data_IF_552936270896
#
_entry.id   IF_552936270896
#
_cell.length_a   1.000
_cell.length_b   1.000
_cell.length_c   1.000
_cell.angle_alpha   90.00
_cell.angle_beta   90.00
_cell.angle_gamma   90.00
#
_symmetry.space_group_name_H-M   'P 1'
#
loop_
_entity.id
_entity.type
_entity.pdbx_description
1 polymer ?
#
# COMPACT_ATOMS: atom_id res chain seq x y z
N UNK A 1 64.44 -22.94 -72.08
CA UNK A 1 63.91 -22.75 -70.21
C UNK A 1 62.51 -22.92 -70.68
N UNK A 2 62.36 -24.12 -70.60
CA UNK A 2 60.79 -25.04 -70.25
C UNK A 2 60.84 -26.26 -69.90
N UNK A 3 60.19 -26.49 -69.17
CA UNK A 3 59.94 -27.37 -68.64
C UNK A 3 61.03 -28.75 -67.96
N UNK A 4 60.55 -28.83 -66.77
CA UNK A 4 60.36 -30.38 -66.22
C UNK A 4 59.97 -30.10 -64.61
N UNK A 5 58.75 -30.90 -64.71
CA UNK A 5 58.08 -32.06 -64.31
C UNK A 5 57.86 -32.17 -62.48
N UNK A 6 57.10 -32.51 -61.87
CA UNK A 6 56.28 -34.42 -61.90
C UNK A 6 55.34 -33.54 -61.19
N UNK A 7 53.96 -34.22 -61.68
CA UNK A 7 53.63 -35.17 -62.08
C UNK A 7 52.94 -36.07 -60.70
N UNK A 8 51.40 -36.44 -60.17
CA UNK A 8 50.69 -37.08 -60.06
C UNK A 8 50.74 -36.65 -58.11
N UNK A 9 49.56 -36.19 -57.76
CA UNK A 9 48.40 -37.04 -57.30
C UNK A 9 48.34 -37.34 -56.13
N UNK A 10 47.13 -36.91 -55.19
CA UNK A 10 45.44 -36.98 -55.57
C UNK A 10 44.95 -36.22 -54.20
N UNK A 11 43.89 -35.57 -54.25
CA UNK A 11 42.65 -35.45 -53.79
C UNK A 11 42.32 -35.91 -52.63
N UNK A 12 42.34 -35.48 -51.62
CA UNK A 12 41.48 -35.42 -50.50
C UNK A 12 40.49 -36.09 -50.06
N UNK A 13 40.70 -37.42 -49.40
CA UNK A 13 39.89 -38.42 -49.07
C UNK A 13 38.51 -38.21 -48.77
N UNK A 14 37.04 -38.55 -49.59
CA UNK A 14 35.72 -38.96 -48.78
C UNK A 14 35.69 -39.97 -48.64
N UNK A 15 34.68 -40.24 -47.17
CA UNK A 15 34.17 -42.04 -47.03
C UNK A 15 34.91 -43.04 -46.12
N UNK A 16 33.70 -43.59 -45.05
CA UNK A 16 34.37 -44.39 -44.71
C UNK A 16 34.30 -44.11 -42.94
N UNK A 17 33.81 -44.48 -41.54
CA UNK A 17 32.36 -44.65 -41.10
C UNK A 17 32.15 -44.96 -39.89
N UNK A 18 31.32 -44.65 -39.45
CA UNK A 18 29.88 -44.81 -38.82
C UNK A 18 30.80 -46.08 -37.73
N UNK A 19 31.42 -45.28 -36.42
CA UNK A 19 32.02 -46.16 -35.11
C UNK A 19 31.08 -45.34 -33.90
N UNK A 20 30.92 -43.87 -33.88
CA UNK A 20 30.73 -43.20 -32.79
C UNK A 20 29.35 -42.79 -33.01
N UNK A 21 28.65 -43.89 -32.75
CA UNK A 21 26.66 -43.73 -32.53
C UNK A 21 26.40 -44.57 -31.45
N UNK A 22 27.30 -45.02 -30.77
CA UNK A 22 27.18 -45.74 -29.31
C UNK A 22 28.04 -45.60 -28.46
N UNK A 23 28.23 -44.54 -27.76
CA UNK A 23 28.97 -43.90 -26.36
C UNK A 23 28.51 -42.75 -25.72
N UNK A 24 27.19 -42.65 -25.63
CA UNK A 24 26.67 -41.27 -24.90
C UNK A 24 25.34 -41.97 -24.53
N UNK A 25 25.23 -43.24 -23.93
CA UNK A 25 24.08 -43.74 -22.67
C UNK A 25 24.75 -43.83 -21.86
N UNK A 26 23.94 -43.45 -20.94
CA UNK A 26 24.92 -43.66 -19.32
C UNK A 26 25.48 -42.64 -18.92
N UNK A 27 25.04 -41.46 -18.48
CA UNK A 27 25.36 -40.41 -17.38
C UNK A 27 24.68 -39.29 -17.18
N UNK A 28 22.79 -39.58 -17.13
CA UNK A 28 22.01 -38.79 -16.59
C UNK A 28 21.80 -39.18 -15.16
N UNK A 29 23.00 -38.94 -14.42
CA UNK A 29 22.49 -39.05 -12.83
C UNK A 29 21.95 -38.20 -12.63
N UNK A 30 20.40 -37.97 -12.52
CA UNK A 30 19.48 -36.90 -11.83
C UNK A 30 19.74 -36.42 -10.43
N UNK A 31 20.60 -35.71 -10.18
CA UNK A 31 21.15 -35.12 -8.70
C UNK A 31 19.93 -33.58 -8.68
N UNK A 32 18.92 -34.31 -7.67
CA UNK A 32 17.78 -33.45 -7.61
C UNK A 32 18.30 -32.81 -6.42
N UNK A 33 19.21 -31.86 -6.43
CA UNK A 33 19.34 -30.91 -5.61
C UNK A 33 18.19 -30.09 -5.16
N UNK A 34 17.37 -30.41 -3.73
CA UNK A 34 16.67 -29.85 -3.44
C UNK A 34 17.26 -28.68 -3.03
N UNK A 35 16.70 -27.60 -3.90
CA UNK A 35 16.58 -25.94 -3.70
C UNK A 35 15.66 -25.98 -2.78
N UNK A 36 15.35 -26.36 -1.45
CA UNK A 36 14.93 -25.52 -0.04
C UNK A 36 14.91 -24.02 -0.85
N UNK A 37 13.35 -24.01 -1.05
CA UNK A 37 13.25 -22.43 -0.84
C UNK A 37 13.60 -21.48 0.47
N UNK A 38 14.42 -21.64 0.57
CA UNK A 38 14.25 -20.41 2.29
C UNK A 38 13.08 -19.68 2.11
N UNK A 39 12.26 -19.56 2.21
CA UNK A 39 11.24 -18.45 2.78
C UNK A 39 11.75 -17.78 3.73
N UNK A 40 12.48 -16.13 3.02
CA UNK A 40 13.41 -15.92 3.83
C UNK A 40 12.13 -15.52 5.27
N UNK A 41 12.31 -15.91 6.23
CA UNK A 41 11.48 -15.13 7.30
C UNK A 41 11.13 -13.79 7.40
N UNK A 42 10.65 -13.47 7.01
CA UNK A 42 10.09 -11.75 7.13
C UNK A 42 11.29 -11.10 8.63
N UNK A 43 11.67 -10.44 8.11
CA UNK A 43 12.42 -11.10 9.92
C UNK A 43 11.68 -9.86 10.90
N UNK A 44 11.09 -10.13 11.93
CA UNK A 44 10.45 -9.08 12.49
C UNK A 44 11.12 -7.84 13.03
N UNK A 45 10.02 -7.56 12.52
CA UNK A 45 10.39 -5.72 13.14
C UNK A 45 10.28 -5.26 14.46
N UNK A 46 10.73 -6.64 15.14
CA UNK A 46 9.98 -6.09 16.67
C UNK A 46 11.40 -5.11 17.37
N UNK A 47 10.98 -4.78 18.33
CA UNK A 47 12.13 -4.36 19.09
C UNK A 47 12.55 -4.90 20.28
N UNK A 48 13.50 -4.99 20.93
CA UNK A 48 14.02 -6.05 22.02
C UNK A 48 12.80 -6.12 23.31
N UNK A 49 12.02 -5.21 23.04
CA UNK A 49 10.81 -5.28 24.01
C UNK A 49 9.87 -6.63 23.76
N UNK A 50 9.33 -6.32 21.99
CA UNK A 50 8.69 -6.82 21.85
C UNK A 50 8.87 -8.44 21.39
N UNK A 51 10.51 -9.24 21.37
CA UNK A 51 11.05 -10.33 20.90
C UNK A 51 10.82 -11.31 22.45
N UNK A 52 10.62 -10.44 23.31
CA UNK A 52 10.77 -11.13 25.10
C UNK A 52 8.75 -11.52 24.99
N UNK A 53 7.87 -10.68 23.95
CA UNK A 53 6.63 -11.48 24.27
C UNK A 53 6.14 -12.31 23.41
N UNK A 54 5.58 -13.72 23.78
CA UNK A 54 4.76 -14.76 23.09
C UNK A 54 3.76 -13.86 22.41
N UNK A 55 2.93 -14.06 21.01
CA UNK A 55 1.86 -13.35 21.13
C UNK A 55 0.88 -14.64 21.08
N UNK A 56 0.05 -14.02 22.21
CA UNK A 56 -0.89 -15.18 22.91
C UNK A 56 -2.49 -14.82 22.16
N UNK A 57 -3.16 -15.27 21.62
CA UNK A 57 -4.31 -15.48 20.92
C UNK A 57 -5.04 -16.49 21.70
N UNK A 58 -5.46 -16.26 23.02
CA UNK A 58 -5.49 -17.45 23.25
C UNK A 58 -7.62 -17.02 23.91
N UNK A 59 -8.14 -15.78 23.58
CA UNK A 59 -9.29 -16.11 23.54
C UNK A 59 -10.41 -16.72 22.97
N UNK A 60 -11.71 -16.49 22.98
CA UNK A 60 -12.54 -17.02 21.93
C UNK A 60 -12.75 -16.45 20.83
N UNK A 61 -12.29 -16.78 19.67
CA UNK A 61 -12.72 -16.23 18.38
C UNK A 61 -14.39 -16.59 17.91
N UNK A 62 -15.49 -15.57 18.52
CA UNK A 62 -16.56 -15.39 18.36
C UNK A 62 -16.89 -14.81 16.74
N UNK A 63 -15.98 -14.72 16.25
CA UNK A 63 -16.22 -14.05 14.71
C UNK A 63 -16.16 -15.03 13.96
N UNK A 64 -17.47 -14.62 12.71
CA UNK A 64 -17.54 -15.49 11.56
C UNK A 64 -17.36 -15.14 10.20
N UNK A 65 -16.62 -15.43 9.26
CA UNK A 65 -16.57 -14.72 8.25
C UNK A 65 -17.78 -14.65 7.56
N UNK A 66 -18.33 -13.26 6.55
CA UNK A 66 -19.10 -13.43 5.90
C UNK A 66 -18.38 -13.00 4.41
N UNK A 67 -18.87 -14.35 3.43
CA UNK A 67 -17.94 -14.02 2.03
C UNK A 67 -18.97 -13.18 1.03
N UNK A 68 -18.21 -12.81 0.63
CA UNK A 68 -18.59 -11.92 -0.74
C UNK A 68 -19.95 -10.40 -0.14
N UNK A 69 -19.72 -10.50 0.74
CA UNK A 69 -20.54 -9.48 1.10
C UNK A 69 -20.46 -8.07 0.80
N UNK A 70 -19.41 -6.72 0.51
CA UNK A 70 -19.15 -5.68 -0.36
C UNK A 70 -19.28 -6.14 -1.46
N UNK A 71 -20.06 -5.57 -2.58
CA UNK A 71 -19.88 -5.89 -3.99
C UNK A 71 -19.89 -4.05 -4.90
N UNK A 72 -19.07 -4.00 -5.47
CA UNK A 72 -18.55 -2.99 -5.76
C UNK A 72 -20.03 -2.66 -7.01
N UNK A 73 -21.46 -2.27 -7.23
CA UNK A 73 -22.52 -2.56 -8.35
C UNK A 73 -22.90 -1.29 -8.49
N UNK A 74 -22.54 -0.21 -8.22
CA UNK A 74 -22.93 0.77 -8.83
C UNK A 74 -21.55 0.95 -9.74
N UNK A 75 -20.08 0.82 -9.48
CA UNK A 75 -18.96 0.87 -10.23
C UNK A 75 -18.53 -0.52 -11.00
N UNK A 76 -19.45 -1.42 -10.61
CA UNK A 76 -19.43 -2.61 -11.77
C UNK A 76 -17.85 -2.85 -12.24
N UNK A 77 -17.39 -3.05 -10.76
CA UNK A 77 -15.62 -3.26 -10.82
C UNK A 77 -15.09 -4.62 -9.91
N UNK A 78 -13.98 -5.40 -9.94
CA UNK A 78 -13.66 -6.02 -9.30
C UNK A 78 -13.39 -5.11 -7.99
N UNK A 79 -13.09 -5.47 -6.91
CA UNK A 79 -12.04 -4.19 -5.81
C UNK A 79 -10.74 -4.39 -6.04
N UNK A 80 -9.91 -3.08 -6.11
CA UNK A 80 -9.07 -2.87 -6.18
C UNK A 80 -8.17 -3.55 -4.49
N UNK A 81 -7.35 -2.98 -4.23
CA UNK A 81 -6.11 -3.21 -3.06
C UNK A 81 -7.55 -2.84 -2.36
N UNK A 82 -8.00 -3.53 -1.24
CA UNK A 82 -8.67 -2.62 -0.02
C UNK A 82 -7.78 -2.09 1.22
N UNK A 83 -7.92 -1.17 1.58
CA UNK A 83 -7.18 -0.28 2.68
C UNK A 83 -7.79 0.64 3.69
N UNK A 84 -8.50 0.30 3.89
CA UNK A 84 -9.45 1.47 4.80
C UNK A 84 -10.43 1.06 4.98
N UNK A 85 -11.52 0.74 6.64
CA UNK A 85 -12.79 1.25 6.80
C UNK A 85 -13.33 1.67 7.89
N UNK A 86 -14.71 2.34 7.90
CA UNK A 86 -14.94 3.02 9.18
C UNK A 86 -16.83 2.49 8.96
N UNK A 87 -17.30 2.83 10.21
CA UNK A 87 -18.84 2.65 10.46
C UNK A 87 -19.50 3.76 10.33
N UNK A 88 -20.00 3.94 9.93
CA UNK A 88 -20.78 5.53 9.31
C UNK A 88 -21.52 5.88 10.71
N UNK A 89 -22.22 7.16 10.82
CA UNK A 89 -22.74 7.61 11.54
C UNK A 89 -23.93 7.27 12.42
N UNK A 90 -24.56 5.97 11.64
CA UNK A 90 -25.93 5.57 11.50
C UNK A 90 -25.56 3.82 12.42
N UNK A 91 -24.40 3.55 12.90
CA UNK A 91 -23.57 2.85 13.58
C UNK A 91 -24.14 1.39 12.94
N UNK A 92 -24.10 1.60 11.48
CA UNK A 92 -24.76 0.26 10.71
C UNK A 92 -24.19 0.15 9.12
N UNK A 93 -23.99 1.32 8.96
CA UNK A 93 -23.53 1.09 7.16
C UNK A 93 -21.78 1.43 7.56
N UNK A 94 -21.29 1.14 6.14
CA UNK A 94 -20.07 0.78 6.42
C UNK A 94 -19.51 1.73 5.56
N UNK A 95 -18.15 2.44 5.59
CA UNK A 95 -17.43 3.27 4.84
C UNK A 95 -16.40 2.34 4.69
N UNK A 96 -15.87 1.81 3.19
CA UNK A 96 -14.63 1.17 2.64
C UNK A 96 -14.26 1.97 1.52
N UNK A 97 -12.47 2.31 1.77
CA UNK A 97 -11.80 2.49 0.60
C UNK A 97 -11.08 1.22 -0.04
N UNK A 98 -10.87 1.81 -1.91
CA UNK A 98 -9.99 0.79 -2.11
C UNK A 98 -8.86 1.28 -3.23
N UNK A 99 -7.68 0.66 -3.44
CA UNK A 99 -6.59 1.03 -4.92
C UNK A 99 -7.38 1.31 -6.00
N UNK A 100 -8.27 1.34 -6.42
CA UNK A 100 -9.14 1.15 -7.70
C UNK A 100 -8.95 0.01 -8.52
N UNK A 101 -7.43 -0.28 -8.43
CA UNK A 101 -6.95 -1.24 -9.46
C UNK A 101 -6.79 -2.75 -8.56
N UNK A 102 -6.85 -3.98 -9.45
CA UNK A 102 -6.05 -5.22 -8.50
C UNK A 102 -5.24 -5.22 -9.09
N UNK A 103 -4.16 -6.08 -7.80
CA UNK A 103 -3.09 -6.42 -8.34
C UNK A 103 -1.61 -6.22 -7.22
N UNK A 104 -0.14 -6.21 -7.71
CA UNK A 104 0.57 -6.33 -6.32
C UNK A 104 0.98 -4.72 -6.24
N UNK A 105 1.30 -3.69 -6.77
CA UNK A 105 0.70 -2.31 -6.72
C UNK A 105 -0.08 -1.93 -6.93
N UNK A 106 -1.75 -1.63 -6.39
CA UNK A 106 -2.61 -1.22 -6.64
C UNK A 106 -2.52 0.27 -6.15
N UNK A 107 -3.47 1.03 -7.35
CA UNK A 107 -3.40 2.23 -6.94
C UNK A 107 -4.15 3.29 -8.33
N UNK A 108 -5.00 4.22 -7.85
CA UNK A 108 -5.96 5.10 -8.75
C UNK A 108 -5.30 5.89 -9.09
N UNK A 109 -3.92 6.21 -9.54
CA UNK A 109 -4.03 7.21 -10.45
C UNK A 109 -4.04 6.75 -12.29
N UNK A 110 -4.88 7.90 -12.58
CA UNK A 110 -4.68 7.21 -14.18
C UNK A 110 -6.45 6.57 -14.07
N UNK A 111 -7.13 6.50 -13.43
CA UNK A 111 -8.55 5.96 -13.93
C UNK A 111 -9.87 6.51 -13.12
N UNK A 112 -10.75 6.93 -13.24
CA UNK A 112 -11.77 7.93 -12.77
C UNK A 112 -12.94 6.82 -11.83
N UNK A 113 -12.21 5.73 -11.29
CA UNK A 113 -12.96 4.81 -10.55
C UNK A 113 -12.86 5.38 -9.52
N UNK A 114 -14.47 5.35 -8.21
CA UNK A 114 -14.28 6.21 -7.08
C UNK A 114 -13.87 4.75 -6.41
N UNK A 115 -12.65 5.37 -5.37
CA UNK A 115 -12.20 4.29 -4.22
C UNK A 115 -12.89 4.64 -3.07
N UNK A 116 -14.37 5.28 -2.57
CA UNK A 116 -14.69 5.77 -1.59
C UNK A 116 -15.75 5.28 -1.73
N UNK A 117 -16.16 4.27 -0.54
CA UNK A 117 -17.80 3.61 -0.62
C UNK A 117 -18.57 3.18 0.36
N UNK A 118 -20.11 3.38 -0.18
CA UNK A 118 -20.64 3.32 0.75
C UNK A 118 -21.51 1.71 0.68
N UNK A 119 -21.53 1.49 1.86
CA UNK A 119 -22.66 -0.47 1.96
C UNK A 119 -23.59 -0.15 3.05
N UNK A 120 -24.48 -0.68 2.54
CA UNK A 120 -25.60 -0.98 3.56
C UNK A 120 -25.02 -2.44 4.69
N UNK A 121 -25.78 -2.54 5.87
CA UNK A 121 -25.44 -4.06 6.36
C UNK A 121 -25.46 -5.22 5.72
N UNK A 122 -26.28 -5.16 4.44
CA UNK A 122 -25.85 -6.67 3.54
C UNK A 122 -24.85 -6.23 2.43
N UNK A 123 -24.38 -5.47 2.56
CA UNK A 123 -23.13 -5.31 1.61
C UNK A 123 -23.47 -4.45 0.29
N UNK A 124 -24.96 -3.88 0.12
CA UNK A 124 -25.42 -3.15 -0.93
C UNK A 124 -24.55 -2.01 -1.38
N UNK A 125 -23.85 -1.88 -2.65
CA UNK A 125 -23.31 -0.58 -2.30
C UNK A 125 -23.98 0.50 -3.12
N UNK A 126 -24.28 1.49 -1.86
CA UNK A 126 -25.23 2.64 -1.69
C UNK A 126 -24.77 3.77 -2.46
N UNK A 127 -23.58 4.53 -2.08
CA UNK A 127 -22.65 5.14 -2.86
C UNK A 127 -21.14 5.08 -2.75
N UNK A 128 -20.46 6.01 -4.29
CA UNK A 128 -19.47 5.85 -4.21
C UNK A 128 -18.89 7.03 -4.84
N UNK A 129 -17.56 7.89 -4.42
CA UNK A 129 -17.14 8.76 -4.77
C UNK A 129 -15.50 9.06 -4.74
N UNK A 130 -15.25 9.93 -5.25
CA UNK A 130 -13.67 10.30 -5.04
C UNK A 130 -13.33 10.06 -6.29
N UNK A 131 -13.60 9.57 -7.73
CA UNK A 131 -12.82 9.38 -8.78
C UNK A 131 -12.19 10.41 -9.21
N UNK A 132 -11.27 9.91 -9.49
CA UNK A 132 -9.64 10.87 -10.31
C UNK A 132 -9.26 11.89 -9.75
N UNK A 133 -9.61 11.69 -8.13
CA UNK A 133 -8.94 12.58 -7.19
C UNK A 133 -7.75 11.95 -6.64
N UNK A 134 -7.11 10.69 -6.36
CA UNK A 134 -6.69 9.61 -5.33
C UNK A 134 -5.29 9.40 -6.85
N UNK A 135 -4.35 8.83 -5.97
CA UNK A 135 -3.24 8.22 -6.07
C UNK A 135 -3.02 6.64 -5.49
N UNK A 136 -2.74 6.55 -4.10
CA UNK A 136 -2.99 5.40 -3.34
C UNK A 136 -4.23 5.84 -2.17
N UNK A 137 -5.06 5.95 -1.71
CA UNK A 137 -5.89 6.20 -0.60
C UNK A 137 -5.43 4.90 0.15
N UNK A 138 -5.52 4.90 1.81
CA UNK A 138 -4.62 4.52 2.51
C UNK A 138 -5.72 4.46 4.20
N UNK A 139 -5.92 5.73 5.14
CA UNK A 139 -7.04 5.59 5.60
C UNK A 139 -7.97 6.62 5.57
N UNK A 140 -9.51 5.99 6.15
CA UNK A 140 -10.19 6.41 6.45
C UNK A 140 -11.22 6.59 7.56
N UNK A 141 -12.14 7.73 7.70
CA UNK A 141 -12.39 8.14 9.30
C UNK A 141 -13.98 9.03 8.84
N UNK A 142 -14.83 8.31 9.85
CA UNK A 142 -16.03 9.21 10.00
C UNK A 142 -16.15 9.76 10.58
N UNK A 143 -16.04 11.57 10.75
CA UNK A 143 -16.32 12.09 12.15
C UNK A 143 -17.42 12.75 12.78
N UNK A 144 -17.31 13.27 13.86
CA UNK A 144 -19.06 13.34 14.37
C UNK A 144 -20.34 14.22 13.90
N UNK A 145 -19.75 14.75 12.97
CA UNK A 145 -20.55 15.42 11.78
C UNK A 145 -21.03 14.51 10.65
N UNK A 146 -20.38 13.19 10.92
CA UNK A 146 -20.99 12.49 9.51
C UNK A 146 -19.87 12.36 8.20
N UNK A 147 -19.11 13.56 8.27
CA UNK A 147 -17.75 13.75 6.95
C UNK A 147 -17.17 12.47 6.92
N UNK A 148 -16.25 12.36 6.08
CA UNK A 148 -16.08 11.25 5.68
C UNK A 148 -14.38 11.70 5.27
N UNK A 149 -13.28 11.55 5.86
CA UNK A 149 -12.02 12.04 6.03
C UNK A 149 -11.38 10.61 5.35
N UNK A 150 -10.56 10.80 4.25
CA UNK A 150 -9.89 10.12 3.37
C UNK A 150 -8.38 10.45 3.20
N UNK A 151 -7.10 9.16 3.45
CA UNK A 151 -5.85 9.95 3.39
C UNK A 151 -5.48 9.01 2.45
N UNK A 152 -4.25 9.85 1.70
CA UNK A 152 -3.98 9.51 -0.06
C UNK A 152 -2.41 9.60 0.27
N UNK A 153 -1.80 8.19 0.59
CA UNK A 153 -0.58 8.37 1.24
C UNK A 153 0.53 8.30 0.40
N UNK A 154 0.85 8.71 -1.30
CA UNK A 154 1.80 8.85 -2.08
C UNK A 154 1.29 9.62 -2.58
N UNK A 155 2.76 10.05 -3.54
CA UNK A 155 2.59 10.85 -4.87
C UNK A 155 3.13 9.91 -5.91
N UNK A 156 3.10 10.38 -6.73
CA UNK A 156 3.18 9.51 -8.35
C UNK A 156 4.93 9.32 -8.20
N UNK A 157 5.33 8.25 -8.88
CA UNK A 157 6.38 8.33 -9.07
C UNK A 157 7.22 8.85 -10.28
N UNK A 158 8.69 8.72 -10.92
CA UNK A 158 9.07 9.45 -12.31
C UNK A 158 8.28 8.60 -13.47
N UNK A 159 8.05 7.34 -12.90
CA UNK A 159 7.34 6.52 -14.06
C UNK A 159 6.08 6.74 -13.91
N UNK A 160 5.81 6.80 -13.43
CA UNK A 160 4.15 7.56 -12.84
C UNK A 160 3.47 8.52 -13.84
N UNK A 161 4.43 9.74 -13.37
CA UNK A 161 4.61 11.05 -14.35
C UNK A 161 4.35 11.39 -15.84
N UNK A 162 5.47 10.26 -16.05
CA UNK A 162 5.76 9.81 -17.58
C UNK A 162 3.96 8.87 -18.29
N UNK A 163 4.03 7.95 -17.29
CA UNK A 163 2.86 7.46 -17.79
C UNK A 163 1.42 7.94 -18.11
N UNK A 164 1.51 8.69 -17.34
CA UNK A 164 0.16 9.34 -16.36
C UNK A 164 0.63 11.12 -16.50
N UNK A 165 0.85 11.87 -17.68
CA UNK A 165 1.09 13.23 -18.00
C UNK A 165 -0.35 14.13 -17.26
N UNK A 166 -0.08 15.19 -16.36
CA UNK A 166 -0.92 16.03 -15.51
C UNK A 166 -1.69 15.52 -14.65
N UNK A 167 -1.10 14.18 -13.77
CA UNK A 167 -1.95 13.63 -12.99
C UNK A 167 -0.80 13.77 -11.63
N UNK A 168 0.51 15.04 -11.79
CA UNK A 168 1.63 14.75 -10.52
C UNK A 168 1.18 15.50 -9.63
N UNK A 169 0.05 16.29 -9.92
CA UNK A 169 -0.53 17.57 -9.10
C UNK A 169 -1.40 16.25 -7.62
N UNK A 170 -1.62 14.81 -7.97
CA UNK A 170 -2.09 14.51 -6.73
C UNK A 170 -1.45 13.72 -5.60
N UNK A 171 -2.24 13.38 -4.18
CA UNK A 171 -2.31 12.44 -3.12
C UNK A 171 -1.16 13.29 -2.20
N UNK A 172 -0.24 12.57 -0.99
CA UNK A 172 0.10 12.88 0.18
C UNK A 172 -0.82 14.07 0.68
N UNK A 173 -1.88 14.04 0.63
CA UNK A 173 -2.85 14.90 1.37
C UNK A 173 -4.29 14.42 2.53
N UNK A 174 -4.73 14.47 2.59
CA UNK A 174 -5.73 14.17 3.52
C UNK A 174 -7.08 15.21 2.90
N UNK A 175 -8.20 14.67 2.60
CA UNK A 175 -9.14 15.08 2.16
C UNK A 175 -10.43 14.49 3.42
N UNK A 176 -11.41 16.03 3.45
CA UNK A 176 -12.68 16.21 3.97
C UNK A 176 -13.64 15.81 3.19
N UNK A 177 -14.41 14.62 3.26
CA UNK A 177 -15.81 14.88 2.13
C UNK A 177 -17.20 15.27 2.91
N UNK A 178 -18.19 15.90 2.63
CA UNK A 178 -19.64 15.60 3.14
C UNK A 178 -19.72 14.02 3.12
N UNK A 179 -21.24 14.00 3.52
CA UNK A 179 -21.50 12.12 3.09
C UNK A 179 -22.05 12.41 1.77
N UNK A 180 -21.99 13.35 1.25
CA UNK A 180 -22.46 13.19 -0.18
C UNK A 180 -21.54 13.43 -1.04
N UNK A 181 -20.04 12.58 -0.39
CA UNK A 181 -18.92 13.29 -1.61
C UNK A 181 -18.51 14.76 -1.96
N UNK A 182 -18.64 15.39 -1.31
CA UNK A 182 -18.28 16.83 -1.90
C UNK A 182 -16.99 17.22 -1.05
N UNK A 183 -16.42 17.78 -1.62
CA UNK A 183 -14.85 17.82 -0.76
C UNK A 183 -15.16 19.31 0.11
N UNK A 184 -14.51 19.05 1.19
CA UNK A 184 -15.18 20.13 2.59
C UNK A 184 -14.01 21.10 2.23
N UNK A 185 -12.59 19.90 2.49
CA UNK A 185 -11.35 20.51 3.14
C UNK A 185 -10.40 19.00 2.35
N UNK A 186 -9.07 20.02 2.45
CA UNK A 186 -7.90 19.41 2.23
C UNK A 186 -6.65 19.95 2.95
N UNK A 187 -6.04 18.85 3.57
CA UNK A 187 -5.26 18.98 4.35
C UNK A 187 -3.59 18.57 3.68
N UNK A 188 -2.50 19.54 3.61
CA UNK A 188 -1.23 19.11 2.95
C UNK A 188 -1.67 19.80 1.14
N UNK A 189 -0.47 20.05 0.62
CA UNK A 189 -0.95 20.56 -0.84
C UNK A 189 -0.21 18.94 -1.79
N UNK A 190 -1.73 18.89 -2.60
CA UNK A 190 -1.71 17.66 -3.94
C UNK A 190 -0.49 17.75 -4.34
N UNK A 191 0.13 16.13 -4.26
CA UNK A 191 1.54 16.32 -5.23
C UNK A 191 2.56 16.54 -4.46
N UNK A 192 2.94 17.33 -3.02
CA UNK A 192 4.05 17.66 -2.20
C UNK A 192 4.00 16.47 -1.22
N UNK A 193 5.22 16.47 -1.01
CA UNK A 193 5.65 15.19 0.37
C UNK A 193 6.45 16.32 1.15
N UNK A 194 6.75 16.51 2.43
CA UNK A 194 7.15 17.30 3.67
C UNK A 194 6.62 17.54 4.81
N UNK A 195 6.80 18.53 5.38
CA UNK A 195 6.01 19.10 6.84
C UNK A 195 4.52 19.93 6.91
N UNK A 196 3.98 19.77 7.75
CA UNK A 196 2.71 20.15 7.62
C UNK A 196 2.92 21.89 8.09
N UNK A 197 2.56 22.69 8.22
CA UNK A 197 1.16 22.87 7.65
C UNK A 197 1.32 22.51 5.99
N UNK A 198 1.95 22.82 4.89
CA UNK A 198 1.98 23.02 3.70
C UNK A 198 2.18 21.77 2.90
N UNK A 199 2.35 20.52 3.01
CA UNK A 199 2.83 19.25 3.15
C UNK A 199 2.41 18.23 4.21
N UNK A 200 2.19 16.72 3.50
CA UNK A 200 2.30 15.80 4.10
C UNK A 200 3.60 14.69 3.67
N UNK A 201 3.65 13.85 4.77
CA UNK A 201 4.47 13.03 4.12
C UNK A 201 3.93 11.70 4.56
N UNK A 202 3.34 11.03 3.60
CA UNK A 202 2.92 9.46 3.51
C UNK A 202 1.60 9.29 5.12
N UNK A 203 0.58 10.53 4.61
CA UNK A 203 -0.67 10.36 5.48
C UNK A 203 -1.25 8.75 5.74
N UNK A 204 -0.97 7.82 6.34
CA UNK A 204 -1.56 6.38 6.48
C UNK A 204 -2.84 6.88 6.91
N UNK A 205 -2.87 7.17 8.10
CA UNK A 205 -4.28 7.24 8.56
C UNK A 205 -5.16 8.49 9.22
N UNK A 206 -6.26 8.77 9.35
CA UNK A 206 -6.66 10.02 9.87
C UNK A 206 -7.84 9.84 11.40
N UNK A 207 -7.72 10.69 12.07
CA UNK A 207 -8.93 10.86 13.37
C UNK A 207 -9.25 11.88 13.53
N UNK A 208 -10.59 12.35 14.05
CA UNK A 208 -10.91 13.22 14.82
C UNK A 208 -11.29 13.15 16.61
N UNK A 209 -10.76 14.30 16.90
CA UNK A 209 -10.89 14.34 18.38
C UNK A 209 -12.35 14.39 18.85
N UNK A 210 -12.73 13.39 19.52
CA UNK A 210 -14.69 13.07 19.71
C UNK A 210 -14.82 14.85 20.27
N UNK A 211 -14.04 15.02 21.63
CA UNK A 211 -14.44 15.90 22.64
C UNK A 211 -14.17 17.74 21.91
N UNK A 212 -13.43 18.12 20.98
CA UNK A 212 -13.08 19.11 19.88
C UNK A 212 -13.15 19.29 18.72
N UNK A 213 -13.14 18.05 17.89
CA UNK A 213 -12.78 17.60 17.00
C UNK A 213 -11.76 18.54 15.99
N UNK A 214 -10.40 18.30 16.65
CA UNK A 214 -9.00 17.95 15.99
C UNK A 214 -8.83 17.24 15.24
N UNK A 215 -7.88 17.48 14.27
CA UNK A 215 -7.53 16.17 13.40
C UNK A 215 -6.56 15.75 13.85
N UNK A 216 -5.91 14.34 13.47
CA UNK A 216 -4.82 13.69 13.80
C UNK A 216 -4.64 12.95 13.21
N UNK A 217 -3.04 13.34 12.29
CA UNK A 217 -3.10 12.36 11.25
C UNK A 217 -1.64 11.28 11.10
N UNK A 218 -1.57 10.45 11.00
CA UNK A 218 -0.68 9.45 10.85
C UNK A 218 0.30 9.62 9.84
N UNK A 219 1.86 9.90 10.01
CA UNK A 219 2.33 10.24 8.90
C UNK A 219 3.59 9.04 8.64
N UNK A 220 3.93 8.17 8.04
CA UNK A 220 5.16 7.26 7.98
C UNK A 220 4.59 6.13 6.80
N UNK A 221 5.16 5.53 5.81
CA UNK A 221 4.54 4.36 4.85
C UNK A 221 5.96 3.80 4.67
N UNK A 222 7.06 4.45 4.64
CA UNK A 222 8.44 4.45 4.33
C UNK A 222 9.42 2.65 4.30
N UNK A 223 10.48 2.16 3.91
CA UNK A 223 11.19 1.27 4.76
C UNK A 223 11.49 2.02 5.75
N UNK A 224 11.44 0.88 7.22
CA UNK A 224 11.91 1.58 8.34
C UNK A 224 13.35 1.81 8.41
N UNK A 225 14.30 1.40 7.78
CA UNK A 225 15.59 1.57 7.09
C UNK A 225 16.26 3.14 6.26
N UNK A 226 15.15 3.83 5.94
CA UNK A 226 15.24 5.11 5.36
C UNK A 226 15.71 6.01 6.39
N UNK A 227 16.89 6.64 5.81
CA UNK A 227 17.42 8.01 7.16
C UNK A 227 16.64 8.96 7.39
N UNK A 228 15.75 9.21 6.11
CA UNK A 228 14.94 10.46 6.19
C UNK A 228 13.19 9.82 6.59
N UNK A 229 13.26 8.36 7.24
CA UNK A 229 11.71 8.52 7.70
C UNK A 229 10.91 9.11 8.40
N UNK A 230 9.93 9.49 8.17
CA UNK A 230 9.48 10.58 8.81
C UNK A 230 8.21 9.74 9.68
N UNK A 231 8.37 9.90 11.25
CA UNK A 231 7.41 8.78 12.41
C UNK A 231 6.79 9.87 12.81
N UNK A 232 5.41 10.70 12.30
CA UNK A 232 4.97 11.28 13.41
C UNK A 232 3.41 11.45 13.34
N UNK A 233 2.87 12.11 14.30
CA UNK A 233 1.35 12.41 14.05
C UNK A 233 1.19 13.86 14.05
N UNK A 234 0.94 14.00 13.02
CA UNK A 234 0.38 15.74 13.03
C UNK A 234 -1.08 16.05 13.04
N UNK A 235 -0.90 17.34 13.98
CA UNK A 235 -2.36 17.73 14.92
C UNK A 235 -2.99 19.10 14.15
N UNK A 236 -4.30 19.02 13.37
CA UNK A 236 -5.07 20.36 12.91
C UNK A 236 -6.13 20.69 13.86
N UNK A 237 -6.40 21.96 14.15
CA UNK A 237 -7.46 22.04 14.62
C UNK A 237 -8.70 21.64 13.41
N UNK A 238 -10.01 21.51 14.31
CA UNK A 238 -11.27 21.14 13.47
C UNK A 238 -11.33 22.16 11.96
N UNK A 239 -10.70 23.39 12.03
CA UNK A 239 -11.04 23.92 10.86
C UNK A 239 -9.48 23.90 9.50
N UNK A 240 -8.92 23.03 10.02
CA UNK A 240 -7.58 22.99 9.11
C UNK A 240 -6.31 23.64 9.77
N UNK A 241 -6.08 24.41 10.70
CA UNK A 241 -5.05 25.10 10.78
C UNK A 241 -4.35 24.38 11.80
N UNK A 242 -3.11 23.96 11.14
CA UNK A 242 -1.99 23.00 12.09
C UNK A 242 -1.78 23.91 13.61
N UNK A 243 -1.55 22.82 14.42
CA UNK A 243 -1.41 22.60 15.97
C UNK A 243 0.24 22.52 16.34
N UNK A 244 0.30 21.25 16.05
CA UNK A 244 1.84 21.09 16.82
C UNK A 244 1.75 19.15 15.49
N UNK A 245 2.94 19.05 16.45
CA UNK A 245 3.55 17.28 15.93
C UNK A 245 3.48 16.96 17.46
N UNK A 246 3.36 15.44 16.83
CA UNK A 246 3.40 14.40 18.51
C UNK A 246 4.22 13.58 17.80
N UNK A 247 5.51 13.37 18.71
CA UNK A 247 7.15 12.58 18.57
C UNK A 247 7.01 12.84 17.73
N UNK A 248 8.06 12.01 17.04
CA UNK A 248 9.68 11.85 16.41
C UNK A 248 10.04 10.34 15.84
N UNK A 249 10.57 10.49 14.72
CA UNK A 249 10.89 9.11 14.28
C UNK A 249 11.91 8.25 15.64
N UNK A 250 11.68 6.79 15.62
CA UNK A 250 13.11 6.50 16.69
C UNK A 250 11.85 4.86 17.42
N UNK A 251 12.56 4.72 18.18
CA UNK A 251 11.68 3.49 18.86
C UNK A 251 11.64 3.24 20.11
N UNK A 252 11.86 4.34 20.82
CA UNK A 252 11.89 5.31 22.42
C UNK A 252 10.66 5.40 22.69
N UNK A 253 9.86 5.38 23.89
CA UNK A 253 8.21 5.93 24.58
C UNK A 253 8.40 7.39 23.37
N UNK A 254 6.94 7.33 23.02
CA UNK A 254 6.56 8.97 21.94
C UNK A 254 7.77 8.91 20.79
N UNK A 255 8.14 7.92 20.41
CA UNK A 255 8.76 8.00 18.89
C UNK A 255 7.83 6.49 18.50
N UNK A 256 8.05 6.93 17.00
CA UNK A 256 7.75 6.37 16.16
C UNK A 256 8.52 5.73 14.91
N UNK A 257 7.79 4.44 14.05
CA UNK A 257 8.97 4.33 12.84
C UNK A 257 7.68 4.29 11.53
N UNK A 258 6.59 3.39 11.70
CA UNK A 258 5.69 3.42 10.69
C UNK A 258 4.28 3.63 11.54
N UNK A 259 3.64 4.87 12.85
CA UNK A 259 2.28 4.79 12.32
C UNK A 259 1.60 4.50 11.55
N UNK A 260 0.69 3.63 11.83
CA UNK A 260 -0.23 3.29 10.57
C UNK A 260 -1.62 3.09 10.51
N UNK A 261 -2.20 3.16 12.40
CA UNK A 261 -2.90 3.34 12.89
C UNK A 261 -3.61 3.94 14.02
N UNK A 262 -4.53 4.53 14.25
CA UNK A 262 -4.49 5.54 14.89
C UNK A 262 -5.95 5.49 15.53
N UNK A 263 -6.04 5.89 17.28
CA UNK A 263 -7.97 5.59 17.65
C UNK A 263 -8.04 6.31 18.76
N UNK A 264 -8.83 7.06 19.49
CA UNK A 264 -9.26 7.93 20.72
C UNK A 264 -9.70 6.39 21.25
N UNK A 265 -9.20 6.13 22.29
CA UNK A 265 -9.97 5.32 23.25
C UNK A 265 -10.78 5.80 23.98
N UNK A 266 -11.80 5.25 25.34
CA UNK A 266 -13.25 5.75 25.51
C UNK A 266 -12.49 6.84 26.75
N UNK A 267 -11.24 6.40 27.22
CA UNK A 267 -10.86 7.97 28.40
C UNK A 267 -10.13 8.48 27.29
N UNK A 268 -10.20 9.33 26.34
CA UNK A 268 -9.37 9.88 25.39
C UNK A 268 -8.40 9.93 25.21
N UNK A 269 -7.40 8.75 25.28
CA UNK A 269 -6.35 8.40 24.92
C UNK A 269 -6.10 7.98 23.98
N UNK A 270 -4.98 8.53 22.97
CA UNK A 270 -4.52 8.57 21.75
C UNK A 270 -4.00 7.35 21.48
N UNK A 271 -4.60 5.58 21.13
CA UNK A 271 -3.87 4.76 20.85
C UNK A 271 -3.14 4.57 19.37
N UNK A 272 -1.95 4.38 19.17
CA UNK A 272 -1.14 4.10 17.76
C UNK A 272 -0.44 2.61 17.44
N UNK A 273 -0.91 2.51 16.78
CA UNK A 273 -0.56 0.97 16.17
C UNK A 273 0.91 1.67 15.22
N UNK A 274 2.03 1.54 16.07
CA UNK A 274 3.38 1.22 15.11
C UNK A 274 3.61 0.24 14.44
N UNK A 275 4.01 0.39 13.05
CA UNK A 275 4.21 -0.96 12.34
C UNK A 275 5.53 -1.70 12.14
#
# INVERSE_FOLDING_TARGET
MFKFAIHMSRSTEMTISIVLRLACALAIVVSITAQRTSVQAQQRGGTAETEKVQPVNSGPNPYRVIRDWAQLTLEKRPWGGSNGVAIDRDGKSVWATDRCSPGIAPGCLGTKANPVHLFDETGKEIRSFGGGMFVWPHGIHVDRDGNVWVTDARVATAEERIKFPGEDKKGSVVVKFSPDGKVLMTLGRPGVKGDPPDALTEPNDVITDPSNGDVYVAESHTNVEDPNLVGRISVFDRNGKFLRVIGKTGTGPGEFRTPHAIEFDSQGRLIVADR
#
